data_IF_654724948861
#
_entry.id   IF_654724948861
#
_cell.length_a   1.000
_cell.length_b   1.000
_cell.length_c   1.000
_cell.angle_alpha   90.00
_cell.angle_beta   90.00
_cell.angle_gamma   90.00
#
_symmetry.space_group_name_H-M   'P 1'
#
loop_
_entity.id
_entity.type
_entity.pdbx_description
1 polymer ?
#
# COMPACT_ATOMS: atom_id res chain seq x y z
N UNK A 1 -24.44 -2.16 -23.46
CA UNK A 1 -23.15 -2.44 -24.37
C UNK A 1 -22.41 -1.04 -23.60
N UNK A 2 -22.78 -0.15 -22.85
CA UNK A 2 -21.89 0.97 -22.39
C UNK A 2 -21.73 0.97 -20.86
N UNK A 3 -21.46 -0.13 -20.14
CA UNK A 3 -21.27 -0.34 -18.97
C UNK A 3 -19.55 -1.69 -18.67
N UNK A 4 -19.22 -1.94 -19.35
CA UNK A 4 -18.36 -2.96 -19.31
C UNK A 4 -16.81 -2.34 -19.24
N UNK A 5 -16.55 -0.71 -19.95
CA UNK A 5 -15.37 -0.13 -20.28
C UNK A 5 -15.05 0.25 -19.03
N UNK A 6 -16.17 0.46 -17.71
CA UNK A 6 -15.47 1.53 -16.79
C UNK A 6 -15.28 0.47 -15.27
N UNK A 7 -15.58 -1.33 -16.23
CA UNK A 7 -15.13 -1.79 -14.81
C UNK A 7 -13.19 -2.38 -14.97
N UNK A 8 -12.72 -2.16 -16.12
CA UNK A 8 -11.10 -2.00 -16.32
C UNK A 8 -10.22 -0.95 -15.69
N UNK A 9 -10.85 0.35 -15.35
CA UNK A 9 -10.11 1.11 -14.81
C UNK A 9 -10.22 0.99 -13.40
N UNK A 10 -11.36 0.48 -12.49
CA UNK A 10 -11.34 0.35 -11.25
C UNK A 10 -10.26 -0.78 -10.36
N UNK A 11 -10.29 -1.27 -10.97
CA UNK A 11 -9.56 -2.71 -11.08
C UNK A 11 -7.95 -2.32 -10.31
N UNK A 12 -7.62 -1.11 -11.23
CA UNK A 12 -6.72 -0.09 -10.72
C UNK A 12 -6.35 1.09 -9.82
N UNK A 13 -7.99 1.18 -9.19
CA UNK A 13 -8.35 2.21 -8.60
C UNK A 13 -8.63 1.69 -6.82
N UNK A 14 -8.82 0.73 -6.43
CA UNK A 14 -8.92 -0.64 -5.56
C UNK A 14 -7.41 -1.62 -5.86
N UNK A 15 -6.24 -1.37 -4.82
CA UNK A 15 -5.63 -2.83 -4.89
C UNK A 15 -5.67 -3.88 -5.12
N UNK A 16 -4.96 -4.50 -6.40
CA UNK A 16 -5.21 -5.64 -7.04
C UNK A 16 -5.44 -6.84 -5.96
N UNK A 17 -6.21 -6.94 -5.57
CA UNK A 17 -6.38 -8.40 -4.82
C UNK A 17 -7.71 -9.29 -5.66
N UNK A 18 -8.48 -9.45 -6.93
CA UNK A 18 -9.33 -9.78 -7.46
C UNK A 18 -8.76 -10.60 -8.63
N UNK A 19 -8.33 -11.45 -8.94
CA UNK A 19 -8.11 -12.24 -9.61
C UNK A 19 -7.14 -14.09 -9.12
N UNK A 20 -7.74 -14.54 -8.76
CA UNK A 20 -7.44 -16.12 -8.23
C UNK A 20 -8.13 -16.94 -7.68
N UNK A 21 -9.25 -16.54 -7.21
CA UNK A 21 -10.21 -17.41 -6.34
C UNK A 21 -11.25 -18.02 -7.48
N UNK A 22 -11.84 -18.89 -8.12
CA UNK A 22 -12.68 -19.71 -8.35
C UNK A 22 -13.47 -20.25 -7.57
N UNK A 23 -14.79 -20.20 -7.36
CA UNK A 23 -15.40 -21.07 -6.47
C UNK A 23 -15.27 -22.37 -6.38
N UNK A 24 -14.71 -23.18 -5.43
CA UNK A 24 -15.00 -24.51 -5.66
C UNK A 24 -16.32 -25.16 -6.24
N UNK A 25 -16.19 -26.29 -6.79
CA UNK A 25 -17.94 -26.28 -7.41
C UNK A 25 -18.79 -27.28 -6.21
N UNK A 26 -19.67 -27.38 -5.64
CA UNK A 26 -19.97 -28.01 -5.00
C UNK A 26 -20.55 -29.28 -5.33
N UNK A 27 -19.96 -30.34 -4.96
CA UNK A 27 -20.68 -31.67 -5.14
C UNK A 27 -21.74 -32.52 -4.19
N UNK A 28 -22.77 -32.73 -4.85
CA UNK A 28 -23.91 -32.89 -4.72
C UNK A 28 -23.74 -34.58 -3.93
N UNK A 29 -24.31 -35.02 -2.48
CA UNK A 29 -24.27 -36.00 -1.65
C UNK A 29 -24.52 -37.46 -2.32
N UNK A 30 -23.56 -38.51 -2.10
CA UNK A 30 -24.11 -40.15 -2.28
C UNK A 30 -23.15 -40.87 -1.93
N UNK A 31 -24.04 -41.15 -0.72
CA UNK A 31 -23.70 -43.05 -0.05
C UNK A 31 -22.42 -43.02 1.07
N UNK A 32 -22.99 -43.04 2.10
CA UNK A 32 -21.46 -43.29 3.25
C UNK A 32 -21.74 -44.78 2.94
N UNK A 33 -20.76 -44.94 3.11
CA UNK A 33 -20.59 -46.92 3.63
C UNK A 33 -20.05 -46.91 5.07
N UNK A 34 -20.33 -48.22 6.06
CA UNK A 34 -20.19 -48.70 7.30
C UNK A 34 -19.17 -48.45 8.08
N UNK A 35 -19.69 -48.00 9.60
CA UNK A 35 -19.10 -48.08 11.07
C UNK A 35 -17.62 -49.33 10.91
N UNK A 36 -16.45 -49.30 11.45
CA UNK A 36 -15.54 -50.09 11.54
C UNK A 36 -14.82 -49.30 13.15
N UNK A 37 -15.11 -50.10 14.03
CA UNK A 37 -14.50 -49.91 15.34
C UNK A 37 -13.21 -49.33 15.81
N UNK A 38 -14.18 -48.37 16.80
CA UNK A 38 -12.79 -47.66 18.10
C UNK A 38 -12.24 -48.22 18.38
N UNK A 39 -10.55 -47.80 18.20
CA UNK A 39 -10.06 -48.29 19.20
C UNK A 39 -9.81 -47.62 20.78
N UNK A 40 -9.48 -48.00 21.74
CA UNK A 40 -9.64 -47.36 23.40
C UNK A 40 -8.53 -46.53 23.56
N UNK A 41 -8.91 -44.99 24.51
CA UNK A 41 -8.16 -44.68 24.82
C UNK A 41 -6.98 -44.98 25.78
N UNK A 42 -6.24 -44.83 25.78
CA UNK A 42 -5.06 -44.86 26.97
C UNK A 42 -5.67 -43.66 28.36
N UNK A 43 -5.01 -44.36 29.67
CA UNK A 43 -5.09 -43.63 30.88
C UNK A 43 -4.46 -42.63 30.96
N UNK A 44 -5.04 -40.95 31.53
CA UNK A 44 -3.93 -40.61 31.51
C UNK A 44 -3.50 -40.38 32.81
N UNK A 45 -1.92 -40.30 32.65
CA UNK A 45 -0.71 -40.01 33.86
C UNK A 45 -1.05 -39.29 34.81
N UNK A 46 -1.25 -39.23 36.85
CA UNK A 46 -1.44 -38.04 37.11
C UNK A 46 -0.35 -36.83 37.09
N UNK A 47 -0.72 -35.34 36.94
CA UNK A 47 0.29 -34.67 36.80
C UNK A 47 0.87 -34.06 38.47
N UNK A 48 1.85 -33.92 38.76
CA UNK A 48 2.25 -33.50 40.10
C UNK A 48 1.80 -32.16 40.72
N UNK A 49 1.66 -32.44 41.69
CA UNK A 49 0.92 -30.91 42.36
C UNK A 49 2.03 -29.74 42.28
N UNK A 50 1.98 -28.63 42.24
CA UNK A 50 2.94 -27.48 42.04
C UNK A 50 3.71 -27.08 43.63
N UNK A 51 4.72 -26.54 43.62
CA UNK A 51 5.80 -26.69 44.97
C UNK A 51 5.44 -25.59 45.23
N UNK A 52 4.88 -24.95 46.95
CA UNK A 52 5.13 -23.94 47.73
C UNK A 52 6.41 -22.95 47.22
N UNK A 53 5.78 -21.80 46.84
CA UNK A 53 7.05 -20.87 46.80
C UNK A 53 7.35 -20.20 47.73
N UNK A 54 8.59 -19.71 47.97
CA UNK A 54 9.14 -19.50 49.50
C UNK A 54 8.51 -18.09 50.16
N UNK A 55 8.83 -17.90 51.03
CA UNK A 55 8.13 -16.25 51.54
C UNK A 55 9.29 -15.31 51.30
N UNK A 56 9.04 -14.16 50.99
CA UNK A 56 9.93 -12.99 51.29
C UNK A 56 10.17 -12.88 52.28
N UNK A 57 11.86 -12.67 52.61
CA UNK A 57 12.45 -12.15 53.43
C UNK A 57 12.38 -10.76 54.11
N UNK A 58 12.35 -10.18 55.38
CA UNK A 58 11.86 -8.81 55.60
C UNK A 58 12.75 -7.61 55.21
N UNK A 59 12.56 -6.38 54.40
CA UNK A 59 13.21 -5.34 54.16
C UNK A 59 14.15 -4.83 55.17
N UNK A 60 15.48 -4.74 55.14
CA UNK A 60 16.30 -3.81 55.72
C UNK A 60 16.21 -1.77 56.19
N UNK A 61 15.78 -1.91 57.25
CA UNK A 61 15.57 -0.40 57.71
C UNK A 61 16.53 0.65 57.09
N UNK A 62 15.84 1.60 56.84
CA UNK A 62 16.67 2.85 55.97
C UNK A 62 17.99 3.66 56.98
N UNK A 63 19.08 3.67 56.98
CA UNK A 63 20.01 4.24 57.86
C UNK A 63 20.04 6.06 57.69
N UNK A 64 20.04 6.63 58.33
CA UNK A 64 19.94 8.41 58.55
C UNK A 64 21.02 8.83 57.47
N UNK A 65 20.69 9.58 56.80
CA UNK A 65 21.19 10.29 55.79
C UNK A 65 22.41 11.50 56.16
N UNK A 66 23.67 11.81 56.38
CA UNK A 66 24.05 12.82 56.54
C UNK A 66 23.73 14.40 56.09
N UNK A 67 23.56 15.68 56.91
CA UNK A 67 23.43 16.96 56.40
C UNK A 67 24.15 17.13 55.76
N UNK A 68 23.91 17.94 54.53
CA UNK A 68 24.98 18.73 53.54
C UNK A 68 25.73 20.02 54.22
N UNK A 69 26.63 20.30 53.90
CA UNK A 69 27.29 21.23 54.50
C UNK A 69 27.18 22.46 52.97
N UNK A 70 27.07 23.80 53.89
CA UNK A 70 26.65 24.55 52.83
C UNK A 70 27.64 25.08 51.22
N UNK A 71 27.00 25.36 50.45
CA UNK A 71 27.94 25.44 49.16
C UNK A 71 28.16 26.62 49.04
N UNK A 72 29.31 27.71 48.44
CA UNK A 72 29.36 28.51 48.06
C UNK A 72 28.74 28.87 46.76
N UNK A 73 28.19 30.23 46.79
CA UNK A 73 27.29 30.81 46.18
C UNK A 73 27.86 31.12 44.83
N UNK A 74 27.63 30.66 44.03
CA UNK A 74 27.59 30.71 42.26
C UNK A 74 28.16 32.23 41.77
N UNK A 75 29.30 32.70 41.29
CA UNK A 75 29.78 33.78 40.88
C UNK A 75 29.25 33.77 39.29
N UNK A 76 28.68 35.13 38.66
CA UNK A 76 27.95 35.23 37.81
C UNK A 76 28.77 34.61 36.78
N UNK A 77 27.74 33.59 35.89
CA UNK A 77 28.53 33.25 34.32
C UNK A 77 28.19 34.20 33.43
N UNK A 78 29.41 34.44 32.90
CA UNK A 78 29.07 35.68 31.30
C UNK A 78 27.71 34.73 30.64
N UNK A 79 27.02 35.68 29.78
CA UNK A 79 25.83 35.86 29.09
C UNK A 79 26.92 35.20 27.82
N UNK A 80 26.28 34.19 27.06
CA UNK A 80 26.58 33.70 26.07
C UNK A 80 26.59 34.45 24.75
N UNK A 81 27.37 35.38 24.19
CA UNK A 81 26.52 36.43 22.63
C UNK A 81 25.96 35.12 21.69
N UNK A 82 25.01 35.93 21.31
CA UNK A 82 23.95 34.86 20.45
C UNK A 82 24.89 34.22 19.12
N UNK A 83 24.75 32.74 19.14
CA UNK A 83 25.49 32.05 18.36
C UNK A 83 24.55 32.93 16.86
N UNK A 84 25.30 32.71 15.71
CA UNK A 84 24.48 32.66 14.91
C UNK A 84 23.59 31.69 14.54
N UNK A 85 22.45 32.11 14.20
CA UNK A 85 21.21 31.09 13.70
C UNK A 85 21.94 30.17 12.49
N UNK A 86 21.99 29.08 12.78
CA UNK A 86 22.34 28.30 11.36
C UNK A 86 21.41 28.95 10.08
N UNK A 87 22.22 29.39 8.82
CA UNK A 87 22.19 29.52 7.92
C UNK A 87 20.77 28.50 7.38
N UNK A 88 19.66 28.72 7.01
CA UNK A 88 19.06 27.69 6.88
C UNK A 88 19.44 26.65 5.55
N UNK A 89 19.62 25.51 5.99
CA UNK A 89 19.60 24.21 4.70
C UNK A 89 18.40 25.06 4.01
N UNK A 90 18.99 25.39 2.69
CA UNK A 90 18.01 25.24 1.98
C UNK A 90 16.70 24.32 1.76
N UNK A 91 15.50 24.70 1.89
CA UNK A 91 14.52 23.75 1.42
C UNK A 91 14.63 23.04 0.13
N UNK A 92 15.27 21.42 0.01
CA UNK A 92 15.32 20.79 -0.69
C UNK A 92 14.79 21.29 -2.32
N UNK A 93 15.28 22.01 -3.40
CA UNK A 93 14.61 22.71 -4.46
C UNK A 93 13.61 21.72 -5.00
N UNK A 94 12.42 21.53 -4.35
CA UNK A 94 11.19 20.99 -5.22
C UNK A 94 11.57 20.62 -6.75
N UNK A 95 12.03 19.42 -7.47
CA UNK A 95 12.27 19.54 -8.53
C UNK A 95 11.14 19.81 -9.40
N UNK A 96 12.02 20.43 -10.55
CA UNK A 96 10.13 21.30 -11.40
C UNK A 96 9.58 20.25 -12.27
N UNK A 97 8.46 20.14 -12.06
CA UNK A 97 7.49 18.35 -12.59
C UNK A 97 8.27 18.53 -14.10
N UNK A 98 8.72 17.20 -14.48
CA UNK A 98 8.79 17.39 -16.10
C UNK A 98 7.56 16.74 -17.23
N UNK A 99 7.68 17.73 -17.93
CA UNK A 99 6.43 17.90 -19.01
C UNK A 99 6.24 16.45 -19.92
N UNK A 100 5.26 16.05 -20.53
CA UNK A 100 5.37 14.55 -20.80
C UNK A 100 5.78 14.59 -22.49
N UNK A 101 5.81 15.87 -23.20
CA UNK A 101 6.97 16.08 -24.74
C UNK A 101 8.07 15.37 -24.23
N UNK A 102 8.40 15.03 -22.90
CA UNK A 102 10.18 14.99 -22.87
C UNK A 102 9.99 13.19 -22.24
N UNK A 103 8.92 12.99 -22.35
CA UNK A 103 9.13 11.15 -22.10
C UNK A 103 8.65 10.46 -22.81
N UNK A 104 9.67 9.21 -22.44
CA UNK A 104 9.42 7.60 -23.10
C UNK A 104 9.24 6.74 -22.81
N UNK A 105 8.80 5.68 -23.57
CA UNK A 105 7.80 4.64 -22.50
C UNK A 105 8.65 3.52 -22.92
N UNK A 106 9.09 2.39 -22.04
CA UNK A 106 9.97 1.52 -21.92
C UNK A 106 9.04 0.20 -21.88
N UNK A 107 8.99 -0.49 -22.45
CA UNK A 107 8.77 -2.17 -22.26
C UNK A 107 9.83 -2.97 -20.74
N UNK A 108 9.31 -3.42 -19.81
CA UNK A 108 9.83 -4.21 -18.82
C UNK A 108 9.76 -5.59 -19.56
N UNK A 109 11.09 -6.11 -19.45
CA UNK A 109 11.34 -7.71 -19.63
C UNK A 109 10.04 -8.48 -18.85
N UNK A 110 9.60 -10.32 -19.01
CA UNK A 110 9.08 -10.62 -18.24
C UNK A 110 9.88 -11.68 -17.59
N UNK A 111 9.39 -13.18 -16.68
CA UNK A 111 10.63 -13.95 -16.33
C UNK A 111 9.97 -14.65 -17.35
N UNK A 112 11.02 -15.71 -18.31
CA UNK A 112 11.02 -16.84 -19.01
C UNK A 112 10.12 -16.08 -20.13
N UNK A 113 9.24 -17.31 -20.79
CA UNK A 113 8.01 -16.92 -21.60
C UNK A 113 6.72 -16.88 -20.40
N UNK A 114 6.57 -15.93 -19.87
CA UNK A 114 5.72 -14.81 -18.97
C UNK A 114 4.73 -13.78 -20.23
N UNK A 115 3.87 -14.13 -19.90
CA UNK A 115 2.46 -13.73 -20.81
C UNK A 115 2.29 -12.29 -20.39
N UNK A 116 1.91 -12.04 -18.56
CA UNK A 116 1.86 -10.94 -18.52
C UNK A 116 2.73 -10.31 -16.85
N UNK A 117 3.31 -9.48 -17.27
CA UNK A 117 3.88 -8.21 -16.01
C UNK A 117 2.88 -7.37 -15.90
N UNK A 118 3.26 -6.64 -14.08
CA UNK A 118 2.66 -5.36 -14.48
C UNK A 118 3.68 -4.66 -13.21
N UNK A 119 4.68 -3.47 -13.22
CA UNK A 119 4.91 -2.84 -12.08
C UNK A 119 4.14 -1.84 -11.75
N UNK A 120 4.46 -2.50 -10.09
CA UNK A 120 3.36 -1.43 -9.12
C UNK A 120 4.44 -0.57 -8.79
N UNK A 121 5.08 -0.57 -8.41
CA UNK A 121 6.01 0.91 -7.65
C UNK A 121 8.07 1.00 -7.90
N UNK A 122 7.82 2.03 -7.71
CA UNK A 122 9.44 2.16 -8.04
C UNK A 122 10.60 3.38 -7.51
N UNK A 123 11.93 2.80 -7.12
CA UNK A 123 12.17 3.87 -5.49
C UNK A 123 13.15 4.99 -6.37
N UNK A 124 13.97 6.09 -6.14
CA UNK A 124 14.45 6.57 -6.20
C UNK A 124 16.13 6.06 -7.06
N UNK A 125 16.45 4.78 -6.68
CA UNK A 125 17.67 4.28 -7.19
C UNK A 125 16.79 3.47 -8.47
N UNK A 126 15.94 3.41 -9.02
CA UNK A 126 14.99 3.21 -10.33
C UNK A 126 14.80 1.67 -10.27
N UNK A 127 14.67 0.50 -9.07
CA UNK A 127 14.47 -0.25 -8.55
C UNK A 127 13.21 -0.39 -8.83
N UNK A 128 12.44 -1.24 -10.00
CA UNK A 128 10.64 -1.36 -9.79
C UNK A 128 10.52 -2.77 -9.45
N UNK A 129 9.25 -2.68 -8.79
CA UNK A 129 8.76 -4.02 -7.99
C UNK A 129 7.14 -4.31 -8.92
N UNK A 130 7.00 -5.04 -9.03
CA UNK A 130 5.66 -5.94 -9.66
C UNK A 130 5.52 -7.39 -9.22
N UNK A 131 4.68 -7.56 -10.44
CA UNK A 131 4.20 -9.21 -10.74
C UNK A 131 4.30 -9.73 -11.29
N UNK A 132 4.43 -10.72 -11.57
CA UNK A 132 4.74 -11.67 -13.20
C UNK A 132 4.25 -12.53 -12.96
N UNK A 133 3.30 -13.02 -14.53
CA UNK A 133 3.00 -14.22 -14.79
C UNK A 133 3.84 -15.66 -15.50
N UNK A 134 3.77 -16.51 -14.61
CA UNK A 134 4.77 -18.08 -14.97
C UNK A 134 4.10 -18.76 -15.91
N UNK A 135 4.87 -19.51 -16.62
CA UNK A 135 4.75 -20.56 -17.75
C UNK A 135 3.28 -21.53 -17.50
N UNK A 136 3.35 -21.94 -16.32
CA UNK A 136 2.39 -22.69 -15.51
C UNK A 136 1.25 -21.84 -14.82
N UNK A 137 0.98 -20.08 -15.39
CA UNK A 137 0.37 -19.48 -14.72
C UNK A 137 -0.18 -19.12 -13.57
N UNK A 138 0.95 -19.32 -12.66
CA UNK A 138 1.09 -19.07 -11.09
C UNK A 138 1.94 -17.35 -11.52
N UNK A 139 1.50 -16.69 -10.48
CA UNK A 139 1.41 -14.94 -10.61
C UNK A 139 3.23 -15.29 -9.35
N UNK A 140 4.14 -14.90 -10.04
CA UNK A 140 5.05 -14.43 -8.23
C UNK A 140 5.75 -12.56 -8.66
N UNK A 141 5.62 -12.23 -7.26
CA UNK A 141 6.06 -11.42 -7.19
C UNK A 141 7.71 -10.98 -7.42
N UNK A 142 7.87 -10.02 -8.36
CA UNK A 142 9.13 -9.64 -9.02
C UNK A 142 9.65 -8.16 -8.74
N UNK A 143 11.07 -8.11 -9.10
CA UNK A 143 11.91 -6.71 -8.93
C UNK A 143 12.45 -6.38 -10.19
N UNK A 144 12.72 -5.59 -11.15
CA UNK A 144 13.42 -5.24 -12.21
C UNK A 144 14.94 -3.93 -11.35
N UNK A 145 15.91 -4.82 -11.93
CA UNK A 145 16.56 -4.19 -11.69
C UNK A 145 18.28 -3.82 -12.54
N UNK A 146 18.39 -3.05 -13.52
CA UNK A 146 18.74 -2.57 -14.13
C UNK A 146 18.69 -3.38 -16.00
N UNK A 147 17.23 -3.22 -15.84
CA UNK A 147 16.89 -4.17 -17.18
C UNK A 147 16.52 -5.52 -16.92
N UNK A 148 17.21 -6.55 -15.76
CA UNK A 148 16.89 -7.70 -15.18
C UNK A 148 15.83 -7.78 -14.73
N UNK A 149 14.85 -8.76 -14.62
CA UNK A 149 14.29 -9.42 -13.43
C UNK A 149 14.39 -10.19 -12.93
N UNK A 150 13.95 -10.09 -11.82
CA UNK A 150 14.12 -10.79 -10.75
C UNK A 150 12.96 -11.66 -10.27
N UNK A 151 12.47 -13.17 -10.06
CA UNK A 151 11.57 -13.75 -9.10
C UNK A 151 12.08 -13.66 -7.45
N UNK A 152 10.97 -13.02 -6.58
CA UNK A 152 10.81 -12.71 -5.22
C UNK A 152 10.23 -14.04 -4.55
N UNK A 153 9.29 -15.06 -5.66
CA UNK A 153 9.09 -16.19 -4.69
C UNK A 153 7.97 -15.89 -3.87
N UNK A 154 7.45 -17.33 -3.42
CA UNK A 154 5.92 -17.00 -2.07
C UNK A 154 6.48 -17.82 -0.95
N UNK A 155 5.45 -17.86 -0.37
CA UNK A 155 5.37 -18.39 0.86
C UNK A 155 5.35 -19.98 1.13
N UNK A 156 5.20 -20.23 0.02
CA UNK A 156 5.38 -22.09 -0.59
C UNK A 156 3.83 -22.57 -0.67
N UNK A 157 3.28 -21.26 -1.55
CA UNK A 157 1.68 -21.22 -1.95
C UNK A 157 2.41 -20.97 -3.69
N UNK A 158 1.52 -20.44 -4.34
CA UNK A 158 1.21 -20.51 -5.70
C UNK A 158 1.31 -18.93 -6.19
N UNK A 159 0.82 -18.04 -5.47
CA UNK A 159 0.89 -16.55 -5.52
C UNK A 159 1.53 -15.18 -5.16
N UNK A 160 1.99 -14.83 -5.30
CA UNK A 160 2.67 -13.56 -4.55
C UNK A 160 2.57 -12.08 -5.52
N UNK A 161 2.81 -10.96 -4.82
CA UNK A 161 2.83 -9.45 -5.67
C UNK A 161 3.95 -8.66 -4.53
N UNK A 162 4.44 -7.87 -5.46
CA UNK A 162 5.63 -6.89 -4.52
C UNK A 162 4.09 -5.57 -5.24
N UNK A 163 3.98 -5.00 -4.29
CA UNK A 163 2.62 -3.89 -4.10
C UNK A 163 3.95 -2.40 -3.94
N UNK A 164 4.98 -2.29 -3.34
CA UNK A 164 5.69 -1.34 -3.18
C UNK A 164 7.24 -1.70 -2.68
N UNK A 165 7.88 -0.42 -2.43
CA UNK A 165 9.24 -0.54 -2.58
C UNK A 165 9.81 0.64 -2.08
N UNK A 166 10.60 0.89 -0.65
CA UNK A 166 11.09 2.22 0.05
C UNK A 166 12.77 2.30 -0.49
N UNK A 167 12.85 3.43 -0.11
CA UNK A 167 14.49 4.07 -0.59
C UNK A 167 15.34 3.37 0.05
N UNK A 168 15.08 2.13 1.01
CA UNK A 168 16.22 1.16 1.31
C UNK A 168 16.46 -0.42 0.74
N UNK A 169 15.23 -0.03 -0.21
CA UNK A 169 15.29 -1.18 -0.60
C UNK A 169 14.06 -2.72 -0.07
N UNK A 170 13.89 -2.14 0.59
CA UNK A 170 12.49 -3.19 1.68
C UNK A 170 11.83 -2.93 0.36
N UNK A 171 11.17 -4.35 0.16
CA UNK A 171 10.09 -4.56 -0.72
C UNK A 171 8.56 -4.99 0.53
N UNK A 172 7.64 -4.70 0.08
CA UNK A 172 5.92 -4.93 0.79
C UNK A 172 5.00 -5.61 -0.19
N UNK A 173 3.88 -6.41 0.28
CA UNK A 173 3.31 -6.92 -1.00
C UNK A 173 2.51 -8.28 -0.12
N UNK A 174 1.91 -8.74 -0.82
CA UNK A 174 1.06 -10.26 -0.21
C UNK A 174 2.00 -11.68 -1.05
N UNK A 175 1.85 -12.39 -0.16
CA UNK A 175 2.52 -14.11 -0.17
C UNK A 175 1.17 -15.26 -0.25
N UNK A 176 1.22 -16.05 -0.93
CA UNK A 176 0.74 -17.05 -0.65
C UNK A 176 1.24 -18.16 0.20
N UNK A 177 1.25 -18.78 1.24
CA UNK A 177 1.68 -19.80 2.15
C UNK A 177 1.15 -21.34 1.16
N UNK A 178 1.54 -21.98 2.20
CA UNK A 178 1.42 -23.44 1.84
C UNK A 178 -0.39 -24.05 1.75
N UNK A 179 -0.99 -23.41 3.16
CA UNK A 179 -1.99 -23.62 3.04
C UNK A 179 -3.13 -23.28 2.41
N UNK A 180 -2.64 -22.34 1.27
CA UNK A 180 -3.64 -21.35 0.35
C UNK A 180 -4.06 -19.75 0.90
N UNK A 181 -3.78 -19.89 2.06
CA UNK A 181 -4.07 -18.38 2.75
C UNK A 181 -2.82 -17.46 2.31
N UNK A 182 -3.32 -15.91 2.25
CA UNK A 182 -2.72 -15.23 1.53
C UNK A 182 -2.02 -14.19 2.88
N UNK A 183 -0.65 -13.92 2.77
CA UNK A 183 -0.01 -13.06 4.39
C UNK A 183 0.18 -11.64 3.57
N UNK A 184 0.20 -11.19 4.32
CA UNK A 184 1.14 -9.86 3.70
C UNK A 184 2.73 -10.34 4.21
N UNK A 185 3.61 -9.68 3.37
CA UNK A 185 4.85 -9.97 3.14
C UNK A 185 5.79 -8.94 3.40
N UNK A 186 6.93 -8.80 3.27
CA UNK A 186 7.92 -8.39 3.59
C UNK A 186 9.39 -8.90 2.68
N UNK A 187 10.01 -8.38 1.22
CA UNK A 187 11.31 -8.69 1.45
C UNK A 187 12.12 -8.20 1.36
N UNK A 188 13.11 -8.54 2.11
CA UNK A 188 14.44 -8.03 2.51
C UNK A 188 15.62 -8.85 2.37
N UNK A 189 16.48 -8.22 1.52
CA UNK A 189 17.71 -8.29 1.08
C UNK A 189 17.78 -10.14 0.44
N UNK A 190 16.62 -9.89 -0.10
CA UNK A 190 16.27 -11.28 -1.66
C UNK A 190 15.61 -12.35 -0.78
N UNK A 191 14.84 -12.05 0.71
CA UNK A 191 14.14 -13.27 1.51
C UNK A 191 12.75 -12.65 2.19
N UNK A 192 12.36 -13.66 1.55
CA UNK A 192 11.18 -13.14 2.03
C UNK A 192 10.82 -13.59 3.53
N UNK A 193 9.67 -12.16 4.50
CA UNK A 193 9.41 -12.53 5.67
C UNK A 193 7.83 -12.77 5.25
N UNK A 194 7.16 -13.56 6.36
CA UNK A 194 5.63 -13.65 6.88
C UNK A 194 5.61 -12.08 7.86
N UNK A 195 4.78 -11.27 7.43
CA UNK A 195 4.41 -10.49 8.36
C UNK A 195 2.63 -11.27 9.43
N UNK A 196 2.30 -11.83 8.70
CA UNK A 196 1.57 -12.71 9.44
C UNK A 196 -0.33 -12.34 9.07
N UNK A 197 -1.48 -12.77 9.42
CA UNK A 197 -2.50 -12.44 8.73
C UNK A 197 -3.02 -11.62 10.09
N UNK A 198 -2.41 -10.94 11.13
CA UNK A 198 -2.73 -9.86 11.65
C UNK A 198 -4.06 -9.67 12.37
N UNK A 199 -4.30 -11.40 12.90
CA UNK A 199 -5.43 -11.49 13.49
C UNK A 199 -6.95 -11.42 12.70
N UNK A 200 -6.19 -12.11 11.19
CA UNK A 200 -7.95 -12.18 10.24
C UNK A 200 -7.47 -13.36 9.93
N UNK A 201 -8.29 -13.79 8.37
CA UNK A 201 -8.08 -15.01 7.16
C UNK A 201 -7.15 -14.12 6.68
N UNK A 202 -6.80 -12.93 6.14
CA UNK A 202 -6.31 -12.58 4.95
C UNK A 202 -5.44 -11.10 5.09
N UNK A 203 -4.51 -11.00 5.09
CA UNK A 203 -3.63 -9.32 4.67
C UNK A 203 -2.82 -9.34 3.58
N UNK A 204 -2.09 -8.11 3.26
CA UNK A 204 -1.78 -7.39 2.10
C UNK A 204 -1.29 -6.03 2.96
N UNK A 205 0.48 -5.82 2.78
CA UNK A 205 0.85 -4.70 2.68
C UNK A 205 1.13 -3.78 1.28
N UNK A 206 0.52 -2.77 1.62
CA UNK A 206 0.33 -1.97 0.22
C UNK A 206 1.46 -1.12 0.12
N UNK A 207 1.90 -0.70 1.28
CA UNK A 207 3.03 0.58 1.38
C UNK A 207 3.88 0.49 1.91
N UNK A 208 4.95 0.89 2.00
CA UNK A 208 6.10 0.89 2.80
C UNK A 208 7.25 2.22 2.62
N UNK A 209 7.28 3.45 3.87
CA UNK A 209 7.97 4.31 3.82
C UNK A 209 8.75 4.40 5.08
N UNK A 210 10.07 4.78 5.40
CA UNK A 210 11.14 4.64 6.73
C UNK A 210 11.67 3.14 7.20
N UNK A 211 10.15 3.32 8.39
CA UNK A 211 10.43 2.13 9.10
C UNK A 211 9.05 1.37 9.28
N UNK A 212 8.38 2.17 8.21
CA UNK A 212 6.63 2.13 8.42
C UNK A 212 6.15 0.87 6.88
N UNK A 213 5.24 0.02 7.25
CA UNK A 213 4.38 -0.72 6.51
C UNK A 213 2.67 -0.63 6.93
N UNK A 214 2.18 -0.53 5.81
CA UNK A 214 0.32 -0.17 5.77
C UNK A 214 -0.43 -1.29 5.09
N UNK A 215 -1.41 -1.54 5.56
CA UNK A 215 -2.19 -2.24 4.30
C UNK A 215 -3.40 -2.86 5.30
N UNK A 216 -4.18 -4.03 4.88
CA UNK A 216 -5.13 -4.42 4.94
C UNK A 216 -4.78 -5.49 5.87
N UNK A 217 -5.71 -5.96 6.84
CA UNK A 217 -6.55 -6.97 6.73
C UNK A 217 -8.02 -7.51 7.08
N UNK A 218 -8.60 -8.55 7.14
CA UNK A 218 -9.32 -9.29 7.15
C UNK A 218 -10.29 -9.93 8.46
N UNK A 219 -10.71 -9.29 8.93
CA UNK A 219 -11.52 -9.82 10.49
C UNK A 219 -12.70 -11.42 9.59
N UNK A 220 -12.61 -10.74 8.96
CA UNK A 220 -13.65 -11.76 8.51
C UNK A 220 -14.10 -11.48 6.55
N UNK A 221 -14.51 -12.16 6.12
CA UNK A 221 -14.88 -12.30 4.70
C UNK A 221 -15.33 -11.36 4.04
N UNK A 222 -16.66 -10.55 4.97
CA UNK A 222 -17.00 -9.40 4.74
C UNK A 222 -16.42 -7.73 4.52
N UNK A 223 -16.84 -7.38 4.19
CA UNK A 223 -16.12 -5.77 3.29
C UNK A 223 -16.01 -5.09 5.54
N UNK A 224 -17.20 -5.10 5.82
CA UNK A 224 -16.78 -4.48 7.47
C UNK A 224 -15.86 -5.14 7.82
N UNK A 225 -15.47 -6.15 7.63
CA UNK A 225 -14.48 -7.36 8.56
C UNK A 225 -13.40 -6.41 8.07
N UNK A 226 -12.65 -5.46 7.26
CA UNK A 226 -11.60 -4.87 6.98
C UNK A 226 -10.92 -4.00 7.74
N UNK A 227 -10.06 -4.35 7.61
CA UNK A 227 -9.30 -3.52 9.00
C UNK A 227 -7.94 -2.96 8.43
N UNK A 228 -7.60 -1.53 8.32
CA UNK A 228 -6.85 -0.84 8.53
C UNK A 228 -5.11 -0.97 9.23
N UNK A 229 -3.85 -1.26 9.11
CA UNK A 229 -3.01 -1.62 10.21
C UNK A 229 -1.25 -0.51 9.56
N UNK A 230 -1.19 0.04 10.44
CA UNK A 230 0.11 0.60 10.52
C UNK A 230 1.50 -0.20 11.52
N UNK A 231 2.90 -0.95 10.90
CA UNK A 231 3.40 -1.79 11.50
C UNK A 231 4.77 -1.09 11.30
N UNK A 232 5.38 -0.65 12.51
CA UNK A 232 6.62 -0.48 12.85
C UNK A 232 7.89 -1.44 13.40
N UNK A 233 8.81 -2.21 12.99
CA UNK A 233 9.48 -3.07 13.30
C UNK A 233 7.92 -4.39 13.67
N UNK A 234 8.20 -4.91 14.60
CA UNK A 234 7.21 -5.79 15.13
C UNK A 234 6.39 -5.45 15.64
N UNK A 235 5.75 -4.21 15.66
CA UNK A 235 4.43 -3.83 16.54
C UNK A 235 3.68 -3.28 15.74
N UNK A 236 2.80 -3.57 15.36
CA UNK A 236 1.20 -3.21 14.96
C UNK A 236 0.06 -2.48 15.33
N UNK A 237 -0.16 -1.52 14.72
CA UNK A 237 -1.45 -1.00 15.30
C UNK A 237 -2.77 -0.94 14.09
N UNK A 238 -3.94 -1.41 14.30
CA UNK A 238 -4.68 -0.88 14.02
C UNK A 238 -4.90 0.39 14.19
N UNK A 239 -5.51 1.11 12.88
CA UNK A 239 -5.67 2.10 12.86
C UNK A 239 -7.27 2.05 13.36
N UNK A 240 -7.65 3.27 14.30
CA UNK A 240 -8.88 3.40 15.05
C UNK A 240 -10.07 4.19 13.55
N UNK A 241 -10.49 3.37 12.72
CA UNK A 241 -11.43 4.02 11.64
C UNK A 241 -12.45 3.17 11.70
N UNK A 242 -13.56 3.79 11.30
CA UNK A 242 -14.86 2.99 10.87
C UNK A 242 -14.79 1.32 10.04
N UNK A 243 -15.43 1.02 9.84
CA UNK A 243 -15.69 -0.47 9.57
C UNK A 243 -15.04 0.11 8.40
N UNK A 244 -14.55 -0.89 7.78
CA UNK A 244 -14.43 -1.45 6.10
C UNK A 244 -12.78 -0.40 5.58
N UNK A 245 -11.97 -0.18 6.47
CA UNK A 245 -10.91 0.79 6.25
C UNK A 245 -9.57 0.02 6.00
N UNK A 246 -9.10 0.28 5.08
CA UNK A 246 -7.97 0.50 4.18
C UNK A 246 -7.17 1.30 4.22
N UNK A 247 -5.44 0.97 4.44
CA UNK A 247 -4.78 2.25 4.43
C UNK A 247 -4.34 1.78 2.84
N UNK A 248 -3.84 2.90 2.40
CA UNK A 248 -3.51 3.12 0.78
C UNK A 248 -2.03 3.38 0.62
N UNK A 249 -1.41 4.46 1.18
CA UNK A 249 -0.36 4.83 1.06
C UNK A 249 0.14 5.41 2.50
N UNK A 250 1.82 5.26 2.98
CA UNK A 250 2.17 6.01 4.32
C UNK A 250 3.54 7.28 3.31
N UNK A 251 3.74 8.29 4.38
CA UNK A 251 4.92 9.00 3.65
C UNK A 251 5.91 8.95 5.15
N UNK A 252 7.10 9.45 4.74
CA UNK A 252 8.41 9.59 5.86
C UNK A 252 7.88 9.94 7.34
N UNK A 253 6.87 11.07 7.25
CA UNK A 253 6.84 11.32 8.65
C UNK A 253 5.56 10.39 9.28
N UNK A 254 5.35 9.47 8.29
CA UNK A 254 4.35 8.14 9.12
C UNK A 254 2.97 8.79 9.16
N UNK A 255 2.74 9.82 8.26
CA UNK A 255 1.39 10.13 7.63
C UNK A 255 0.63 8.97 6.43
N UNK A 256 -0.42 8.20 7.09
CA UNK A 256 -1.36 7.12 6.90
C UNK A 256 -2.13 7.81 6.10
N UNK A 257 -2.18 7.52 4.48
CA UNK A 257 -3.79 7.89 3.61
C UNK A 257 -4.82 6.59 3.44
N UNK A 258 -5.73 6.59 3.56
CA UNK A 258 -7.17 5.54 2.95
C UNK A 258 -8.20 5.88 2.62
N UNK A 259 -8.84 4.72 3.00
CA UNK A 259 -10.54 5.01 2.80
C UNK A 259 -11.28 3.81 3.94
N UNK A 260 -12.01 4.47 4.10
CA UNK A 260 -13.29 3.55 4.73
C UNK A 260 -14.29 3.45 4.37
N UNK A 261 -15.58 2.67 4.58
CA UNK A 261 -16.64 3.07 3.99
C UNK A 261 -17.65 1.87 4.24
N UNK A 262 -18.89 2.46 4.67
CA UNK A 262 -20.00 1.66 5.44
C UNK A 262 -21.01 0.33 4.64
N UNK A 263 -20.87 0.40 3.37
CA UNK A 263 -21.50 -0.38 2.67
C UNK A 263 -20.70 -1.30 0.92
N UNK A 264 -21.09 -2.20 1.08
CA UNK A 264 -20.34 -3.04 -0.22
C UNK A 264 -20.43 -2.61 -1.59
N UNK A 265 -19.73 -3.32 -2.22
CA UNK A 265 -20.00 -2.79 -3.53
C UNK A 265 -21.45 -3.16 -4.45
N UNK A 266 -21.78 -3.94 -3.61
CA UNK A 266 -23.26 -4.41 -4.32
C UNK A 266 -24.49 -3.67 -3.70
N UNK A 267 -24.41 -2.97 -2.41
CA UNK A 267 -25.09 -2.26 -1.61
C UNK A 267 -25.35 -1.02 -2.26
N UNK A 268 -25.85 -0.25 -3.17
CA UNK A 268 -25.52 1.18 -3.61
C UNK A 268 -26.31 1.88 -2.51
N UNK A 269 -26.55 3.30 -2.41
CA UNK A 269 -25.44 3.79 -2.87
C UNK A 269 -23.79 3.55 -2.33
N UNK A 270 -23.00 3.72 -2.71
CA UNK A 270 -21.32 3.61 -2.07
C UNK A 270 -20.76 4.18 -1.11
N UNK A 271 -20.80 4.43 -0.33
CA UNK A 271 -20.73 5.59 0.69
C UNK A 271 -18.89 4.90 1.12
N UNK A 272 -17.66 5.76 0.70
CA UNK A 272 -16.47 5.61 1.02
C UNK A 272 -16.39 7.20 1.34
N UNK A 273 -15.43 7.07 2.33
CA UNK A 273 -14.43 8.40 2.86
C UNK A 273 -12.90 7.83 2.78
N UNK A 274 -12.35 8.96 2.13
CA UNK A 274 -10.99 9.28 1.99
C UNK A 274 -10.36 10.01 3.57
N UNK A 275 -9.50 9.28 4.00
CA UNK A 275 -8.93 9.99 5.29
C UNK A 275 -7.06 10.09 5.22
N UNK A 276 -6.96 10.80 6.20
CA UNK A 276 -5.42 10.66 6.68
C UNK A 276 -5.46 10.50 8.17
N UNK A 277 -4.39 9.36 8.94
CA UNK A 277 -4.25 9.61 9.64
C UNK A 277 -3.05 9.62 10.32
N UNK A 278 -2.68 10.15 11.48
CA UNK A 278 -1.21 10.56 11.59
C UNK A 278 -1.02 9.98 13.37
N UNK A 279 -0.32 9.35 14.18
CA UNK A 279 -0.41 9.61 15.71
C UNK A 279 -1.81 9.35 16.59
N UNK A 280 -2.38 8.49 15.81
CA UNK A 280 -3.69 8.05 16.61
C UNK A 280 -4.80 8.83 16.23
N UNK A 281 -5.04 9.74 15.19
CA UNK A 281 -5.55 10.84 14.80
C UNK A 281 -6.18 10.75 13.43
N UNK A 282 -7.62 9.84 13.20
CA UNK A 282 -7.80 9.96 11.74
C UNK A 282 -8.64 10.80 11.35
N UNK A 283 -8.77 11.61 10.27
CA UNK A 283 -8.89 12.83 9.32
C UNK A 283 -10.12 12.59 8.25
N UNK A 284 -11.00 12.69 8.30
CA UNK A 284 -12.24 12.77 6.98
C UNK A 284 -11.53 13.89 5.86
N UNK A 285 -11.15 13.29 4.60
CA UNK A 285 -10.63 14.45 3.66
C UNK A 285 -12.19 15.00 3.11
N UNK A 286 -13.04 14.45 3.34
CA UNK A 286 -14.67 15.19 2.83
C UNK A 286 -14.88 14.16 0.69
N UNK A 287 -15.60 15.17 0.52
CA UNK A 287 -15.60 14.64 -1.11
C UNK A 287 -15.55 16.13 -1.54
N UNK A 288 -15.90 15.80 -3.03
CA UNK A 288 -16.09 16.74 -3.87
C UNK A 288 -17.61 16.93 -3.93
N UNK A 289 -18.47 16.74 -3.62
CA UNK A 289 -20.11 17.07 -3.05
C UNK A 289 -20.89 15.79 -3.67
N UNK A 290 -20.21 14.71 -3.86
CA UNK A 290 -20.87 13.23 -4.32
C UNK A 290 -20.71 12.32 -3.07
N UNK A 291 -20.74 11.15 -2.61
CA UNK A 291 -21.18 10.27 -1.94
C UNK A 291 -20.13 9.66 -1.58
N UNK A 292 -18.82 9.66 -2.24
CA UNK A 292 -17.86 8.65 -2.19
C UNK A 292 -16.52 9.66 -2.43
N UNK A 293 -15.14 9.32 -1.58
CA UNK A 293 -14.05 9.85 -2.03
C UNK A 293 -12.79 8.73 -1.47
N UNK A 294 -11.91 8.47 -2.27
CA UNK A 294 -10.64 7.57 -1.96
C UNK A 294 -9.18 8.22 -2.42
N UNK A 295 -8.71 7.82 -1.09
CA UNK A 295 -7.34 8.28 -0.92
C UNK A 295 -6.09 7.56 -1.44
N UNK A 296 -5.65 7.65 -2.60
CA UNK A 296 -4.36 6.82 -3.20
C UNK A 296 -2.99 7.07 -2.87
N UNK A 297 -2.50 8.49 -2.92
CA UNK A 297 -1.32 8.69 -3.10
C UNK A 297 -1.10 9.97 -1.97
N UNK A 298 0.10 9.52 -1.54
CA UNK A 298 0.54 10.78 -0.34
C UNK A 298 1.89 11.49 -0.50
N UNK A 299 2.73 12.76 -0.44
CA UNK A 299 3.83 12.62 -0.59
C UNK A 299 4.53 13.20 1.05
N UNK A 300 5.86 13.67 1.15
CA UNK A 300 6.28 13.62 2.07
C UNK A 300 5.74 15.39 2.17
N UNK A 301 5.40 16.10 1.88
CA UNK A 301 4.59 17.07 1.93
C UNK A 301 3.43 17.29 2.71
N UNK A 302 2.79 15.98 2.28
CA UNK A 302 1.29 15.84 3.25
C UNK A 302 0.45 15.64 2.87
N UNK A 303 0.99 16.40 1.28
CA UNK A 303 -0.65 16.31 0.21
C UNK A 303 -0.82 15.27 -0.05
N UNK A 304 -1.92 15.31 -0.98
CA UNK A 304 -2.89 14.22 -0.50
C UNK A 304 -3.73 13.90 -2.51
N UNK A 305 -3.82 13.05 -3.16
CA UNK A 305 -4.28 12.91 -4.40
C UNK A 305 -5.34 11.75 -4.26
N UNK A 306 -6.48 11.48 -5.02
CA UNK A 306 -7.15 10.20 -5.42
C UNK A 306 -8.02 10.62 -6.31
N UNK A 307 -9.40 10.06 -6.02
CA UNK A 307 -10.65 10.16 -6.82
C UNK A 307 -11.80 10.11 -5.95
N UNK A 308 -12.38 11.44 -5.89
CA UNK A 308 -13.98 11.52 -5.38
C UNK A 308 -15.03 11.47 -6.40
N UNK A 309 -16.10 11.51 -5.74
CA UNK A 309 -17.92 11.69 -6.59
C UNK A 309 -17.82 13.26 -6.67
N UNK A 310 -18.26 13.88 -7.55
CA UNK A 310 -18.64 15.58 -7.53
C UNK A 310 -20.31 14.83 -7.62
N UNK A 311 -20.95 16.48 -6.71
CA UNK A 311 -22.55 16.30 -7.18
C UNK A 311 -23.55 16.09 -8.41
N UNK A 312 -23.01 16.07 -9.21
CA UNK A 312 -23.24 15.42 -10.72
C UNK A 312 -23.02 13.81 -11.25
N UNK A 313 -22.69 13.03 -10.34
CA UNK A 313 -22.59 11.93 -10.14
C UNK A 313 -20.75 11.35 -10.72
N UNK A 314 -20.24 12.16 -11.59
CA UNK A 314 -18.81 11.91 -11.91
C UNK A 314 -17.94 11.90 -11.03
N UNK A 315 -16.92 10.39 -11.48
CA UNK A 315 -15.56 10.42 -10.92
C UNK A 315 -14.75 11.88 -11.08
N UNK A 316 -14.15 12.19 -10.07
CA UNK A 316 -13.19 13.49 -10.36
C UNK A 316 -11.64 13.24 -9.70
N UNK A 317 -10.67 13.05 -10.36
CA UNK A 317 -9.50 13.10 -10.00
C UNK A 317 -9.28 14.42 -9.00
N UNK A 318 -9.51 14.55 -7.52
CA UNK A 318 -8.70 15.18 -6.64
C UNK A 318 -7.26 15.13 -6.02
N UNK A 319 -6.93 16.71 -5.67
CA UNK A 319 -5.79 17.04 -5.09
C UNK A 319 -6.27 17.24 -3.45
N UNK A 320 -5.75 17.11 -2.29
CA UNK A 320 -5.90 17.74 -0.83
C UNK A 320 -4.44 18.35 -0.15
N UNK A 321 -4.71 19.88 0.22
CA UNK A 321 -3.26 20.48 0.11
C UNK A 321 -2.76 20.30 1.92
N UNK A 322 -3.52 19.31 2.41
CA UNK A 322 -3.51 20.00 3.93
C UNK A 322 -4.42 20.14 4.65
N UNK A 323 -5.45 21.10 3.80
CA UNK A 323 -6.60 21.69 4.47
C UNK A 323 -7.91 21.56 3.71
N UNK A 324 -7.91 21.54 2.31
CA UNK A 324 -8.85 21.46 1.16
C UNK A 324 -8.77 20.48 -0.01
N UNK A 325 -9.70 19.64 -0.12
CA UNK A 325 -9.85 19.37 -1.51
C UNK A 325 -10.38 19.76 -2.23
N UNK A 326 -9.88 19.78 -3.99
CA UNK A 326 -9.95 20.31 -4.84
C UNK A 326 -10.13 19.56 -6.24
N UNK A 327 -10.54 19.50 -7.44
CA UNK A 327 -10.36 18.90 -8.38
C UNK A 327 -9.41 19.22 -9.14
N UNK A 328 -9.00 18.13 -9.65
CA UNK A 328 -7.65 18.29 -10.60
C UNK A 328 -8.07 18.50 -12.25
N UNK A 329 -7.68 19.58 -12.91
CA UNK A 329 -8.22 20.38 -14.15
C UNK A 329 -7.82 19.55 -15.36
N UNK A 330 -9.02 18.76 -15.97
CA UNK A 330 -8.46 17.87 -17.14
C UNK A 330 -9.40 18.42 -18.27
N UNK A 331 -9.25 17.33 -19.45
CA UNK A 331 -10.12 17.48 -20.37
C UNK A 331 -11.15 16.15 -20.30
N UNK A 332 -10.80 14.82 -19.72
CA UNK A 332 -10.92 13.61 -19.69
C UNK A 332 -11.89 13.46 -18.76
N UNK A 333 -12.89 12.66 -19.27
CA UNK A 333 -14.21 12.62 -18.47
C UNK A 333 -14.54 12.27 -17.14
N UNK A 334 -13.92 10.90 -16.76
CA UNK A 334 -14.01 10.66 -15.71
C UNK A 334 -12.55 10.05 -15.11
N UNK A 335 -11.11 11.15 -14.82
CA UNK A 335 -9.63 10.85 -14.30
C UNK A 335 -9.49 10.37 -13.76
N UNK A 336 -9.14 9.57 -12.84
CA UNK A 336 -8.39 9.02 -11.62
C UNK A 336 -6.90 9.48 -11.20
N UNK A 337 -6.78 9.99 -10.18
CA UNK A 337 -5.21 10.26 -9.60
C UNK A 337 -4.77 8.77 -8.87
N UNK A 338 -3.69 8.60 -9.04
CA UNK A 338 -3.36 7.16 -8.17
C UNK A 338 -2.38 7.70 -7.49
N UNK A 339 -1.15 8.42 -7.73
CA UNK A 339 0.51 8.69 -7.32
C UNK A 339 0.64 10.10 -7.29
N UNK A 340 1.51 10.73 -6.60
CA UNK A 340 2.22 11.90 -6.91
C UNK A 340 3.42 11.87 -6.20
N UNK A 341 4.48 12.71 -6.39
CA UNK A 341 5.50 12.68 -6.06
C UNK A 341 5.79 14.15 -5.18
N UNK A 342 7.00 14.32 -4.72
CA UNK A 342 7.74 15.58 -3.86
C UNK A 342 7.24 16.94 -4.74
N UNK A 343 7.60 16.62 -6.34
CA UNK A 343 7.28 17.59 -6.84
C UNK A 343 6.12 18.22 -7.19
N UNK A 344 4.86 17.85 -6.73
CA UNK A 344 3.00 17.82 -7.22
C UNK A 344 3.53 17.27 -8.76
N UNK A 345 4.12 16.32 -9.15
CA UNK A 345 3.64 15.92 -10.31
C UNK A 345 2.61 14.80 -10.15
N UNK A 346 1.18 14.26 -10.41
CA UNK A 346 0.81 13.85 -10.14
C UNK A 346 0.78 13.04 -11.12
N UNK A 347 0.13 11.72 -11.08
CA UNK A 347 -0.21 10.78 -12.19
C UNK A 347 -1.87 9.77 -12.33
N UNK A 348 -1.29 9.55 -13.44
CA UNK A 348 -3.13 8.63 -13.47
C UNK A 348 -3.81 7.94 -14.55
N UNK A 349 -5.26 7.70 -14.77
CA UNK A 349 -5.90 7.54 -15.99
C UNK A 349 -6.92 8.69 -16.24
N UNK A 350 -7.24 8.64 -17.81
CA UNK A 350 -8.15 9.64 -18.19
C UNK A 350 -9.41 8.63 -18.39
N UNK A 351 -9.54 7.51 -17.43
CA UNK A 351 -10.93 7.07 -16.93
C UNK A 351 -11.78 6.34 -18.54
N UNK A 352 -11.16 7.30 -19.44
CA UNK A 352 -12.40 6.78 -20.91
C UNK A 352 -11.92 6.46 -21.79
N UNK A 353 -10.36 6.01 -21.75
CA UNK A 353 -9.54 5.76 -22.89
C UNK A 353 -8.35 4.16 -22.22
N UNK A 354 -8.42 4.31 -21.08
CA UNK A 354 -7.41 3.46 -20.65
C UNK A 354 -5.95 4.09 -20.30
N UNK A 355 -6.11 5.38 -21.02
CA UNK A 355 -4.45 5.91 -21.39
C UNK A 355 -4.00 6.27 -19.57
N UNK A 356 -2.62 5.90 -19.78
CA UNK A 356 -1.96 6.55 -18.70
C UNK A 356 -1.73 8.24 -18.96
N UNK A 357 -1.72 9.23 -17.51
CA UNK A 357 -1.75 10.39 -18.01
C UNK A 357 -1.26 10.89 -16.71
N UNK A 358 -0.36 12.53 -16.83
CA UNK A 358 -0.04 13.04 -15.70
C UNK A 358 -0.45 14.22 -15.73
N UNK A 359 -0.65 15.12 -14.36
CA UNK A 359 -0.70 16.54 -14.00
C UNK A 359 0.59 16.77 -13.92
N UNK A 360 1.25 18.11 -15.19
CA UNK A 360 2.57 18.43 -14.41
C UNK A 360 2.62 18.77 -13.10
N UNK A 361 2.07 19.53 -12.48
CA UNK A 361 1.69 19.82 -10.98
C UNK A 361 0.43 19.72 -11.13
N UNK A 362 -0.38 20.12 -9.82
CA UNK A 362 -1.55 20.22 -9.18
C UNK A 362 -2.30 21.03 -9.31
N UNK A 363 -1.59 22.50 -10.75
CA UNK A 363 -2.70 23.31 -10.97
C UNK A 363 -2.86 23.33 -12.53
N UNK A 364 -1.48 22.49 -13.44
CA UNK A 364 -1.72 22.34 -14.61
C UNK A 364 -2.64 21.55 -15.37
N UNK A 365 -2.81 21.87 -16.15
CA UNK A 365 -3.75 21.06 -17.14
C UNK A 365 -3.02 19.32 -17.33
N UNK A 366 -4.04 18.26 -17.72
CA UNK A 366 -3.23 16.91 -17.84
C UNK A 366 -2.87 16.77 -19.03
N UNK A 367 -1.78 15.67 -19.11
CA UNK A 367 -1.25 15.31 -20.36
C UNK A 367 -1.14 13.98 -20.69
N UNK A 368 -1.67 13.00 -21.28
CA UNK A 368 -1.53 11.86 -21.97
C UNK A 368 0.07 11.49 -22.05
N UNK A 369 0.47 10.51 -21.29
CA UNK A 369 1.78 9.70 -21.38
C UNK A 369 2.23 8.83 -22.92
N UNK A 370 3.12 8.92 -23.29
CA UNK A 370 3.26 7.83 -24.55
C UNK A 370 2.97 6.69 -24.26
N UNK A 371 1.83 5.63 -25.74
CA UNK A 371 1.78 4.60 -25.07
C UNK A 371 2.68 3.98 -26.14
N UNK A 372 3.53 2.76 -25.27
CA UNK A 372 4.06 1.80 -25.99
C UNK A 372 3.58 1.52 -27.64
N UNK A 373 4.55 1.08 -28.27
CA UNK A 373 4.41 0.75 -29.57
C UNK A 373 3.69 -0.62 -29.52
N UNK A 374 2.32 -0.69 -30.50
CA UNK A 374 1.61 -1.97 -30.23
C UNK A 374 0.84 -1.82 -29.24
N UNK A 375 0.65 -1.20 -28.13
CA UNK A 375 -0.03 -1.55 -26.91
C UNK A 375 -1.66 -0.56 -27.32
N UNK A 376 -2.54 -0.98 -26.85
CA UNK A 376 -3.74 -0.41 -26.59
C UNK A 376 -4.17 0.56 -25.89
N UNK A 377 -3.43 -0.10 -24.61
CA UNK A 377 -4.03 1.46 -23.35
C UNK A 377 -2.59 0.81 -22.32
N UNK A 378 -2.75 1.95 -21.75
CA UNK A 378 -1.74 1.96 -20.28
C UNK A 378 -2.47 2.84 -19.16
N UNK A 379 -1.91 2.04 -18.32
CA UNK A 379 -2.13 2.90 -16.68
C UNK A 379 -1.11 3.30 -15.59
N UNK A 380 -0.94 4.14 -15.31
CA UNK A 380 0.06 5.08 -14.16
C UNK A 380 -0.13 4.43 -13.13
N UNK A 381 0.75 3.53 -12.39
CA UNK A 381 0.78 3.16 -10.93
C UNK A 381 0.81 4.09 -10.11
N UNK A 382 2.36 4.16 -10.06
CA UNK A 382 3.33 5.08 -8.96
C UNK A 382 4.38 5.85 -9.68
N UNK A 383 4.76 6.98 -8.76
CA UNK A 383 6.08 8.09 -9.42
C UNK A 383 6.75 8.40 -8.29
N UNK A 384 8.61 7.86 -8.99
CA UNK A 384 9.00 8.54 -7.75
C UNK A 384 9.50 9.89 -7.70
N UNK A 385 10.14 10.49 -6.88
CA UNK A 385 10.91 11.46 -6.71
C UNK A 385 11.71 12.25 -7.95
N UNK A 386 12.21 11.58 -8.66
CA UNK A 386 12.74 11.52 -10.17
C UNK A 386 12.05 11.74 -11.00
N UNK A 387 10.62 11.89 -11.36
CA UNK A 387 9.83 11.49 -11.76
C UNK A 387 9.24 10.37 -12.79
N UNK A 388 10.30 9.32 -12.76
CA UNK A 388 10.27 8.17 -13.29
C UNK A 388 8.62 7.24 -12.79
N UNK A 389 7.91 6.65 -13.89
CA UNK A 389 6.52 6.45 -13.31
C UNK A 389 6.42 4.72 -13.90
N UNK A 390 6.14 4.02 -12.67
CA UNK A 390 5.56 2.24 -12.90
C UNK A 390 4.17 2.79 -13.82
N UNK A 391 4.31 1.44 -14.12
CA UNK A 391 2.59 0.91 -14.67
C UNK A 391 2.46 -0.45 -15.68
N UNK A 392 1.46 -0.40 -16.46
CA UNK A 392 1.60 -1.41 -17.26
C UNK A 392 0.59 -1.10 -18.70
N UNK A 393 1.32 -1.72 -19.54
CA UNK A 393 0.60 -1.29 -20.91
C UNK A 393 -0.37 -2.87 -21.48
N UNK A 394 -1.56 -2.91 -22.61
CA UNK A 394 -2.05 -3.78 -22.75
C UNK A 394 -1.65 -4.25 -23.98
N UNK A 395 -1.86 -5.35 -24.09
CA UNK A 395 -1.93 -5.80 -26.24
C UNK A 395 -2.47 -6.65 -26.10
N UNK A 396 -3.27 -6.90 -27.89
CA UNK A 396 -4.37 -7.77 -28.41
C UNK A 396 -3.43 -8.71 -29.00
N UNK A 397 -1.90 -9.18 -29.26
CA UNK A 397 -1.79 -10.20 -30.15
C UNK A 397 -0.54 -10.20 -29.50
N UNK A 398 -0.31 -11.72 -29.51
CA UNK A 398 -0.81 -12.83 -29.97
C UNK A 398 -1.97 -13.70 -29.18
N UNK A 399 -2.47 -12.59 -27.75
CA UNK A 399 -3.77 -12.77 -27.47
C UNK A 399 -3.47 -11.56 -26.58
N UNK A 400 -4.89 -11.57 -25.42
CA UNK A 400 -4.71 -10.24 -24.84
C UNK A 400 -3.95 -10.46 -23.76
N UNK A 401 -2.51 -9.82 -23.40
CA UNK A 401 -1.47 -9.83 -22.64
C UNK A 401 -1.32 -8.03 -21.70
N UNK A 402 -0.62 -8.29 -20.50
CA UNK A 402 0.03 -7.13 -20.38
C UNK A 402 1.57 -7.15 -19.87
N UNK A 403 1.86 -5.88 -20.11
CA UNK A 403 3.10 -5.64 -19.61
C UNK A 403 3.64 -4.42 -18.72
N UNK A 404 4.22 -5.06 -17.96
CA UNK A 404 4.87 -3.91 -17.33
C UNK A 404 5.68 -2.52 -18.00
N UNK A 405 5.52 -1.49 -17.31
CA UNK A 405 6.32 -0.34 -18.24
C UNK A 405 6.37 0.67 -16.98
N UNK A 406 7.81 1.45 -18.12
CA UNK A 406 8.33 2.83 -16.96
C UNK A 406 8.61 3.60 -18.17
N UNK A 407 7.47 4.74 -17.47
CA UNK A 407 7.82 5.80 -18.37
C UNK A 407 8.64 6.72 -17.39
N UNK A 408 10.29 7.37 -18.28
CA UNK A 408 10.79 8.54 -17.62
C UNK A 408 10.95 9.71 -18.48
#
# INVERSE_FOLDING_TARGET
>A
MRTRAALTTLAVVLGTALAGASPAVAGRPGDRPPETTRPTRPKPTPVPSPTVSPRPTASPTPTVRPTPTVSPSPTARPTPTASPSPSGTPAPSTPAPMPTAKRTAEVLPGLDDSRSTTAYDVNSAGVVVGSAELANGDWHAVRWVDGRIEDLGTLGGRTSQAQAIDERGRIVGTAQAADGSSHAVAWVDGKIQDLGLTGGIFSIAFDTAGDRIVGVYHVTDSFTGRRAFVRTGDTEVTIDAPPGASAAAVNEAGTVTGTYGFKEWTDPPFVNQAFVWRDGVLRSLGTLGGPTSVANGINDLGQVVGTSWTADGQFAAFFWDGATMRRLATSSASPTAQSLNDSGLVIGTDGTGSRAMIWPSPTASSQLLPLPDGAVSSVAINVNDAGVIAGQANFVSPSWHSRAVVWR
#
